data_IF_421362812476
#
_entry.id   IF_421362812476
#
_cell.length_a   1.000
_cell.length_b   1.000
_cell.length_c   1.000
_cell.angle_alpha   90.00
_cell.angle_beta   90.00
_cell.angle_gamma   90.00
#
_symmetry.space_group_name_H-M   'P 1'
#
loop_
_entity.id
_entity.type
_entity.pdbx_description
1 polymer ?
#
# COMPACT_ATOMS: atom_id res chain seq x y z
N UNK A 1 6.83 -10.84 28.29
CA UNK A 1 5.74 -11.34 28.59
C UNK A 1 5.12 -9.80 29.52
N UNK A 2 3.67 -9.36 29.28
CA UNK A 2 3.10 -8.46 30.00
C UNK A 2 2.35 -9.34 30.97
N UNK A 3 2.94 -9.38 31.92
CA UNK A 3 2.50 -9.99 33.85
C UNK A 3 2.37 -8.86 34.74
N UNK A 4 1.08 -9.14 35.42
CA UNK A 4 0.76 -8.47 36.46
C UNK A 4 0.65 -9.30 37.85
N UNK A 5 0.62 -9.19 39.23
CA UNK A 5 0.82 -10.03 40.16
C UNK A 5 -0.41 -9.13 40.94
N UNK A 6 -1.63 -9.93 41.10
CA UNK A 6 -2.59 -9.70 41.79
C UNK A 6 -2.97 -10.56 42.92
N UNK A 7 -3.06 -9.84 43.98
CA UNK A 7 -3.77 -10.52 45.37
C UNK A 7 -5.05 -11.58 45.15
N UNK A 8 -4.77 -12.32 45.88
CA UNK A 8 -5.94 -13.03 45.93
C UNK A 8 -6.97 -13.37 47.65
N UNK A 9 -7.81 -13.35 47.48
CA UNK A 9 -8.89 -14.12 48.66
C UNK A 9 -7.71 -15.17 49.84
N UNK A 10 -7.77 -14.64 51.33
CA UNK A 10 -6.53 -15.62 51.80
C UNK A 10 -5.31 -15.17 51.85
N UNK A 11 -5.13 -14.13 51.60
CA UNK A 11 -3.88 -13.59 51.70
C UNK A 11 -2.83 -14.81 50.50
N UNK A 12 -3.23 -14.96 49.24
CA UNK A 12 -2.59 -15.66 48.49
C UNK A 12 -2.38 -14.42 47.13
N UNK A 13 -1.28 -14.69 46.22
CA UNK A 13 -0.90 -14.14 45.18
C UNK A 13 -1.21 -15.15 43.86
N UNK A 14 -1.79 -14.80 42.56
CA UNK A 14 -1.63 -15.14 41.53
C UNK A 14 -0.21 -14.18 40.57
N UNK A 15 0.23 -14.77 39.39
CA UNK A 15 0.44 -13.81 38.45
C UNK A 15 -0.24 -14.30 37.27
N UNK A 16 -0.81 -13.29 36.45
CA UNK A 16 -1.15 -13.21 35.52
C UNK A 16 -0.39 -12.85 34.21
N UNK A 17 -0.71 -13.38 33.03
CA UNK A 17 0.06 -13.57 31.97
C UNK A 17 -0.77 -12.67 31.22
N UNK A 18 -0.93 -11.70 30.35
CA UNK A 18 -2.13 -11.13 28.85
C UNK A 18 -0.98 -11.30 27.83
N UNK A 19 0.56 -11.02 27.70
CA UNK A 19 0.81 -10.84 26.53
C UNK A 19 1.92 -11.99 26.58
N UNK A 20 2.68 -12.53 25.47
CA UNK A 20 4.11 -13.66 25.01
C UNK A 20 4.66 -12.84 24.23
N UNK A 21 6.54 -12.94 24.60
CA UNK A 21 6.90 -12.82 23.35
C UNK A 21 6.97 -13.63 21.88
N UNK A 22 7.31 -12.84 21.32
CA UNK A 22 6.77 -13.30 19.74
C UNK A 22 7.43 -14.59 19.52
N UNK A 23 6.96 -15.11 18.83
CA UNK A 23 7.08 -17.10 18.25
C UNK A 23 6.90 -17.57 19.06
N UNK A 24 6.38 -17.22 20.30
CA UNK A 24 6.06 -18.01 22.37
C UNK A 24 4.91 -19.40 21.90
N UNK A 25 4.64 -20.35 21.56
CA UNK A 25 3.98 -21.19 21.82
C UNK A 25 3.49 -21.39 23.35
N UNK A 26 1.98 -20.55 23.24
CA UNK A 26 1.49 -20.37 24.91
C UNK A 26 1.16 -21.98 25.23
N UNK A 27 0.67 -23.08 24.55
CA UNK A 27 0.35 -24.17 25.24
C UNK A 27 1.76 -25.52 25.59
N UNK A 28 3.31 -24.99 24.56
CA UNK A 28 4.28 -25.30 25.10
C UNK A 28 5.05 -24.65 26.55
N UNK A 29 4.50 -23.61 26.57
CA UNK A 29 5.22 -22.54 27.67
C UNK A 29 4.27 -23.10 28.94
N UNK A 30 2.55 -22.84 28.69
CA UNK A 30 2.21 -23.81 30.07
C UNK A 30 2.97 -25.33 30.29
N UNK A 31 3.05 -26.00 29.44
CA UNK A 31 3.59 -27.50 29.33
C UNK A 31 4.76 -27.35 30.33
N UNK A 32 5.54 -26.68 29.73
CA UNK A 32 7.18 -26.15 29.94
C UNK A 32 6.59 -26.00 31.94
N UNK A 33 5.96 -24.87 31.95
CA UNK A 33 5.69 -24.57 33.70
C UNK A 33 5.34 -25.26 34.25
N UNK A 34 4.48 -26.37 34.02
CA UNK A 34 3.99 -27.80 34.64
C UNK A 34 5.05 -28.53 34.79
N UNK A 35 5.60 -28.78 33.97
CA UNK A 35 7.43 -29.44 33.88
C UNK A 35 8.00 -29.08 35.13
N UNK A 36 8.30 -28.21 35.28
CA UNK A 36 9.03 -27.01 36.01
C UNK A 36 8.89 -27.07 37.47
N UNK A 37 7.12 -27.17 37.73
CA UNK A 37 6.89 -27.25 39.11
C UNK A 37 6.45 -28.75 39.09
N UNK A 38 6.06 -29.80 38.80
CA UNK A 38 6.51 -30.94 38.94
C UNK A 38 8.01 -31.64 39.08
N UNK A 39 8.68 -30.75 38.74
CA UNK A 39 10.31 -31.52 38.86
C UNK A 39 11.01 -30.57 40.48
N UNK A 40 10.00 -29.91 40.66
CA UNK A 40 10.40 -28.81 41.89
C UNK A 40 11.53 -27.99 41.61
N UNK A 41 11.38 -27.37 40.23
CA UNK A 41 12.94 -26.54 40.10
C UNK A 41 12.45 -25.19 40.43
N UNK A 42 10.54 -25.14 40.49
CA UNK A 42 9.96 -23.87 40.63
C UNK A 42 8.73 -24.56 41.79
N UNK A 43 9.23 -23.70 43.23
CA UNK A 43 8.01 -24.81 43.99
C UNK A 43 7.35 -23.62 44.75
N UNK A 44 6.47 -23.81 44.63
CA UNK A 44 5.28 -22.22 45.31
C UNK A 44 3.95 -22.05 44.18
N UNK A 45 3.80 -22.78 42.94
CA UNK A 45 3.25 -22.63 42.25
C UNK A 45 1.77 -24.07 42.43
N UNK A 46 0.37 -23.54 43.07
CA UNK A 46 -0.28 -24.04 43.48
C UNK A 46 -1.35 -24.43 42.23
N UNK A 47 -1.37 -23.75 41.19
CA UNK A 47 -2.21 -23.87 40.19
C UNK A 47 -2.06 -23.22 39.10
N UNK A 48 -1.71 -23.40 37.77
CA UNK A 48 -1.42 -22.87 36.55
C UNK A 48 -3.23 -23.04 35.61
N UNK A 49 -3.33 -22.04 35.25
CA UNK A 49 -4.54 -22.76 34.33
C UNK A 49 -4.64 -21.26 33.03
N UNK A 50 -5.16 -22.18 31.77
CA UNK A 50 -5.26 -21.33 30.58
C UNK A 50 -7.11 -20.85 30.64
N UNK A 51 -6.60 -19.13 31.38
CA UNK A 51 -7.93 -18.72 31.07
C UNK A 51 -8.52 -17.73 30.31
N UNK A 52 -7.37 -18.06 28.78
CA UNK A 52 -7.78 -17.42 27.67
C UNK A 52 -9.04 -17.41 26.61
N UNK A 53 -9.56 -16.45 25.65
CA UNK A 53 -10.85 -16.70 25.53
C UNK A 53 -10.81 -15.86 24.28
N UNK A 54 -12.00 -15.51 23.50
CA UNK A 54 -11.87 -14.84 22.16
C UNK A 54 -11.30 -13.69 22.16
N UNK A 55 -11.14 -12.85 23.76
CA UNK A 55 -11.26 -11.42 24.01
C UNK A 55 -10.27 -11.13 24.37
N UNK A 56 -9.45 -12.27 24.89
CA UNK A 56 -7.91 -12.15 25.55
C UNK A 56 -7.29 -13.45 25.29
N UNK A 57 -5.51 -13.39 25.77
CA UNK A 57 -4.51 -14.11 26.16
C UNK A 57 -4.77 -13.64 27.48
N UNK A 58 -5.24 -14.94 28.43
CA UNK A 58 -4.65 -14.87 30.20
C UNK A 58 -4.27 -16.24 30.56
N UNK A 59 -3.51 -16.25 31.45
CA UNK A 59 -2.37 -17.50 31.92
C UNK A 59 -2.82 -16.62 33.19
N UNK A 60 -3.02 -17.88 34.02
CA UNK A 60 -3.11 -17.76 35.98
C UNK A 60 -2.03 -18.87 36.20
N UNK A 61 -1.45 -17.69 37.28
CA UNK A 61 -0.63 -18.99 38.04
C UNK A 61 -0.67 -18.93 39.67
N UNK A 62 -1.79 -19.44 40.30
CA UNK A 62 -1.65 -19.20 41.43
C UNK A 62 -0.58 -19.47 42.49
N UNK A 63 -0.01 -18.76 43.30
CA UNK A 63 0.61 -19.02 44.18
C UNK A 63 0.16 -19.30 45.67
N UNK A 64 1.47 -20.33 46.55
CA UNK A 64 0.93 -20.71 47.96
C UNK A 64 0.93 -18.91 48.62
N UNK A 65 0.38 -19.16 49.77
CA UNK A 65 0.64 -18.06 50.90
C UNK A 65 2.29 -17.44 51.13
N UNK A 66 2.91 -18.36 51.12
CA UNK A 66 3.91 -18.09 52.01
C UNK A 66 5.04 -17.50 51.11
N UNK A 67 4.87 -17.78 49.67
CA UNK A 67 5.91 -17.49 48.96
C UNK A 67 5.63 -16.06 48.36
N UNK A 68 7.42 -15.23 47.65
CA UNK A 68 7.00 -14.34 47.53
C UNK A 68 6.66 -14.68 45.34
N UNK A 69 5.69 -13.62 44.84
CA UNK A 69 5.51 -13.77 44.05
C UNK A 69 6.37 -12.92 43.14
N UNK A 70 7.06 -12.02 43.78
CA UNK A 70 8.12 -11.62 42.42
C UNK A 70 9.48 -12.97 42.41
N UNK A 71 10.19 -13.44 42.91
CA UNK A 71 10.88 -14.92 42.95
C UNK A 71 10.36 -15.51 42.02
N UNK A 72 9.02 -16.29 42.28
CA UNK A 72 8.40 -16.76 41.96
C UNK A 72 8.64 -16.52 40.08
N UNK A 73 8.07 -15.31 39.57
CA UNK A 73 8.01 -14.23 38.71
C UNK A 73 9.47 -14.73 38.02
N UNK A 74 10.50 -13.87 38.55
CA UNK A 74 11.94 -14.18 38.26
C UNK A 74 12.28 -15.22 37.96
N UNK A 75 12.01 -16.67 38.55
CA UNK A 75 12.28 -17.95 38.10
C UNK A 75 11.48 -18.53 36.87
N UNK A 76 10.50 -18.33 36.79
CA UNK A 76 9.68 -18.13 35.48
C UNK A 76 10.22 -17.41 34.48
N UNK A 77 10.74 -16.05 34.43
CA UNK A 77 11.29 -15.34 33.62
C UNK A 77 12.79 -16.14 32.85
N UNK A 78 13.79 -16.77 34.53
CA UNK A 78 14.53 -17.22 33.99
C UNK A 78 15.14 -19.05 33.08
N UNK A 79 13.71 -19.52 33.54
CA UNK A 79 13.41 -20.90 33.18
C UNK A 79 12.52 -21.44 32.05
N UNK A 80 11.80 -20.30 31.55
CA UNK A 80 11.09 -20.58 30.56
C UNK A 80 11.02 -19.14 29.53
N UNK A 81 10.04 -19.49 28.67
CA UNK A 81 10.05 -18.43 27.85
C UNK A 81 8.94 -17.60 27.79
N UNK A 82 8.50 -17.22 29.35
CA UNK A 82 7.81 -16.29 29.31
C UNK A 82 8.80 -14.83 29.46
N UNK A 83 10.09 -14.76 29.14
CA UNK A 83 10.72 -13.49 28.66
C UNK A 83 11.80 -14.47 27.93
N UNK A 84 12.52 -13.71 26.63
CA UNK A 84 12.79 -14.55 25.58
C UNK A 84 13.83 -13.17 25.09
N UNK A 85 15.16 -13.52 24.20
CA UNK A 85 15.90 -12.48 23.32
C UNK A 85 15.48 -12.84 21.91
N UNK A 86 15.02 -11.16 21.83
CA UNK A 86 15.20 -11.78 20.06
C UNK A 86 16.34 -11.15 19.31
N UNK A 87 17.36 -11.44 18.28
CA UNK A 87 18.62 -11.24 17.92
C UNK A 87 17.78 -10.84 16.46
N UNK A 88 17.57 -9.01 16.66
CA UNK A 88 17.37 -8.75 15.00
C UNK A 88 18.70 -8.87 14.34
N UNK A 89 18.03 -9.02 12.70
CA UNK A 89 18.70 -9.17 11.54
C UNK A 89 18.74 -8.52 10.81
N UNK A 90 18.62 -7.39 9.70
CA UNK A 90 17.63 -6.51 8.86
C UNK A 90 18.30 -7.23 7.44
N UNK A 91 18.60 -8.35 6.96
CA UNK A 91 19.24 -9.39 5.59
C UNK A 91 17.76 -9.47 5.30
N UNK A 92 18.65 -8.42 3.81
CA UNK A 92 17.13 -8.67 2.44
C UNK A 92 18.21 -9.02 1.21
N UNK A 93 16.95 -8.80 0.26
CA UNK A 93 17.98 -9.05 -0.79
C UNK A 93 17.91 -7.34 -1.88
N UNK A 94 19.18 -7.31 -1.82
CA UNK A 94 19.69 -5.93 -2.75
C UNK A 94 20.14 -5.81 -3.65
N UNK A 95 19.33 -5.60 -4.94
CA UNK A 95 19.72 -6.39 -6.57
C UNK A 95 19.77 -7.99 -6.65
N UNK A 96 19.16 -8.55 -5.86
CA UNK A 96 19.74 -10.15 -6.33
C UNK A 96 20.76 -10.26 -4.81
N UNK A 97 21.30 -9.73 -4.27
CA UNK A 97 22.23 -9.99 -3.36
C UNK A 97 22.10 -9.99 -1.82
N UNK A 98 22.13 -10.86 -1.26
CA UNK A 98 21.80 -11.06 0.44
C UNK A 98 22.47 -9.78 0.82
N UNK A 99 22.16 -9.19 1.82
CA UNK A 99 22.88 -7.78 2.17
C UNK A 99 22.59 -7.65 3.93
N UNK A 100 23.37 -7.49 4.98
CA UNK A 100 22.49 -6.89 5.84
C UNK A 100 22.71 -5.53 6.20
N UNK A 101 21.25 -4.67 6.46
CA UNK A 101 20.84 -3.78 6.27
C UNK A 101 20.81 -2.75 7.64
N UNK A 102 21.09 -1.58 7.48
CA UNK A 102 20.61 -0.68 9.34
C UNK A 102 19.34 -0.42 8.34
N UNK A 103 18.47 0.35 9.39
CA UNK A 103 17.39 0.77 9.93
C UNK A 103 17.10 1.93 8.95
N UNK A 104 18.28 2.80 8.35
CA UNK A 104 18.34 3.83 7.58
C UNK A 104 18.12 3.24 6.49
N UNK A 105 19.22 2.06 6.07
CA UNK A 105 19.21 1.73 4.44
C UNK A 105 18.01 1.22 4.63
N UNK A 106 16.96 0.06 4.77
CA UNK A 106 16.39 -0.29 4.64
C UNK A 106 15.21 0.35 4.03
N UNK A 107 14.94 1.72 5.38
CA UNK A 107 13.99 3.13 4.67
C UNK A 107 14.30 3.42 3.18
N UNK A 108 15.74 3.56 3.15
CA UNK A 108 15.93 4.40 1.76
C UNK A 108 15.73 3.54 0.78
N UNK A 109 15.68 2.16 1.14
CA UNK A 109 15.46 1.10 -0.34
C UNK A 109 14.42 1.45 -0.53
N UNK A 110 13.30 1.61 0.69
CA UNK A 110 11.79 1.19 0.21
C UNK A 110 11.50 2.57 -0.49
N UNK A 111 12.16 3.99 -0.14
CA UNK A 111 11.80 5.25 -0.55
C UNK A 111 12.44 4.86 -1.89
N UNK A 112 13.32 4.95 -2.30
CA UNK A 112 13.79 4.84 -3.77
C UNK A 112 12.71 3.98 -4.65
N UNK A 113 11.93 2.51 -3.83
CA UNK A 113 10.93 1.49 -4.84
C UNK A 113 9.98 2.64 -4.61
N UNK A 114 9.19 3.34 -4.03
CA UNK A 114 8.64 3.98 -3.85
C UNK A 114 8.59 5.47 -4.91
N UNK A 115 9.65 5.69 -4.82
CA UNK A 115 10.15 7.04 -5.91
C UNK A 115 10.10 6.25 -7.67
N UNK A 116 10.64 5.36 -8.04
CA UNK A 116 10.37 4.35 -9.04
C UNK A 116 9.10 3.76 -9.47
N UNK A 117 8.55 3.33 -8.40
CA UNK A 117 6.99 3.00 -8.34
C UNK A 117 5.74 4.16 -8.80
N UNK A 118 5.69 4.72 -8.14
CA UNK A 118 5.32 6.31 -8.50
C UNK A 118 5.90 6.82 -10.23
N UNK A 119 6.99 6.93 -10.44
CA UNK A 119 6.97 7.41 -11.34
C UNK A 119 6.69 6.57 -12.80
N UNK A 120 6.66 5.72 -12.27
CA UNK A 120 5.90 4.27 -13.18
C UNK A 120 4.63 4.87 -13.76
N UNK A 121 4.09 5.11 -12.61
CA UNK A 121 2.39 5.08 -12.77
C UNK A 121 2.03 6.77 -13.43
N UNK A 122 2.69 7.64 -12.60
CA UNK A 122 2.85 9.02 -13.24
C UNK A 122 3.13 8.97 -15.32
N UNK A 123 4.21 8.60 -15.32
CA UNK A 123 4.74 8.51 -16.83
C UNK A 123 3.74 7.36 -17.94
N UNK A 124 3.12 6.55 -16.97
CA UNK A 124 1.89 5.77 -17.72
C UNK A 124 0.69 6.38 -18.04
N UNK A 125 -0.06 7.35 -17.01
CA UNK A 125 -0.85 8.24 -16.81
C UNK A 125 -0.33 9.51 -17.75
N UNK A 126 0.52 9.79 -17.83
CA UNK A 126 0.65 11.28 -18.98
C UNK A 126 0.86 10.42 -20.49
N UNK A 127 1.27 9.33 -20.50
CA UNK A 127 1.28 9.16 -22.13
C UNK A 127 -0.15 8.80 -22.17
N UNK A 128 -0.91 8.37 -21.41
CA UNK A 128 -2.14 8.10 -21.76
C UNK A 128 -3.26 9.39 -21.80
N UNK A 129 -2.87 10.40 -21.06
CA UNK A 129 -3.31 11.54 -21.01
C UNK A 129 -3.30 12.15 -22.63
N UNK A 130 -1.46 12.24 -22.83
CA UNK A 130 -1.40 12.77 -24.31
C UNK A 130 -2.05 11.60 -25.39
N UNK A 131 -1.92 10.70 -25.00
CA UNK A 131 -2.70 10.01 -26.51
C UNK A 131 -3.90 10.49 -26.52
N UNK A 132 -5.16 10.85 -25.48
CA UNK A 132 -6.31 10.78 -25.76
C UNK A 132 -6.46 12.83 -26.10
N UNK A 133 -5.69 13.38 -25.43
CA UNK A 133 -5.64 14.83 -26.04
C UNK A 133 -5.04 15.43 -26.97
N UNK A 134 -4.48 14.25 -27.84
CA UNK A 134 -4.30 14.29 -29.29
C UNK A 134 -4.94 13.84 -30.21
N UNK A 135 -6.09 12.94 -29.91
CA UNK A 135 -7.39 12.43 -30.53
C UNK A 135 -8.07 13.84 -30.19
N UNK A 136 -8.47 14.24 -29.30
CA UNK A 136 -9.16 15.42 -28.94
C UNK A 136 -8.97 16.81 -29.80
N UNK A 137 -8.08 16.70 -30.03
CA UNK A 137 -6.65 18.03 -31.10
C UNK A 137 -7.33 18.32 -32.12
N UNK A 138 -7.09 17.05 -32.69
CA UNK A 138 -7.65 16.75 -33.92
C UNK A 138 -9.12 16.62 -34.43
N UNK A 139 -10.01 15.77 -33.10
CA UNK A 139 -11.36 16.32 -33.59
C UNK A 139 -11.96 17.97 -33.18
N UNK A 140 -11.15 18.12 -32.34
CA UNK A 140 -11.75 19.83 -32.45
C UNK A 140 -11.21 20.97 -33.47
N UNK A 141 -10.00 20.32 -33.93
CA UNK A 141 -9.93 21.18 -35.34
C UNK A 141 -10.57 20.54 -36.34
N UNK A 142 -10.81 19.36 -36.54
CA UNK A 142 -12.02 18.90 -37.80
C UNK A 142 -13.78 19.64 -37.31
N UNK A 143 -14.32 20.24 -35.94
CA UNK A 143 -15.14 20.59 -35.59
C UNK A 143 -15.34 22.36 -36.25
N UNK A 144 -13.94 22.67 -36.31
CA UNK A 144 -13.42 24.02 -36.72
C UNK A 144 -13.92 24.15 -38.23
N UNK A 145 -13.45 22.97 -38.93
CA UNK A 145 -13.92 23.34 -40.32
C UNK A 145 -14.70 21.79 -41.20
N UNK A 146 -15.48 21.77 -40.14
CA UNK A 146 -16.93 20.31 -40.60
C UNK A 146 -17.52 20.31 -41.26
N UNK A 147 -17.56 21.86 -42.34
CA UNK A 147 -18.64 21.50 -44.04
C UNK A 147 -17.34 20.59 -44.90
N UNK A 148 -16.04 21.35 -44.80
CA UNK A 148 -14.79 21.00 -45.46
C UNK A 148 -14.55 20.08 -45.35
N UNK A 149 -14.57 18.83 -44.10
CA UNK A 149 -14.60 17.72 -43.28
C UNK A 149 -15.30 16.67 -44.35
N UNK A 150 -16.59 17.20 -44.02
CA UNK A 150 -17.72 16.25 -44.75
C UNK A 150 -17.76 16.21 -46.10
N UNK A 151 -17.58 17.48 -46.41
CA UNK A 151 -17.42 17.52 -48.11
C UNK A 151 -16.30 16.66 -48.42
N UNK A 152 -15.07 16.19 -47.88
CA UNK A 152 -13.43 15.64 -48.08
C UNK A 152 -14.31 13.91 -48.17
N UNK A 153 -15.03 13.96 -46.92
CA UNK A 153 -15.61 12.42 -46.67
C UNK A 153 -16.58 11.88 -47.85
N UNK A 154 -17.44 12.59 -48.10
CA UNK A 154 -18.31 12.45 -49.33
C UNK A 154 -18.11 12.39 -50.45
N UNK A 155 -16.69 13.06 -50.94
CA UNK A 155 -16.55 12.73 -52.38
C UNK A 155 -15.62 11.28 -52.06
N UNK A 156 -15.11 11.04 -51.15
CA UNK A 156 -14.19 9.81 -51.29
C UNK A 156 -15.01 8.65 -51.13
N UNK A 157 -14.28 7.65 -52.32
CA UNK A 157 -14.83 6.69 -52.29
C UNK A 157 -15.09 5.14 -51.37
N UNK A 158 -13.99 5.82 -50.56
CA UNK A 158 -14.21 4.45 -49.43
C UNK A 158 -13.44 5.47 -48.13
N UNK A 159 -13.05 4.67 -46.76
CA UNK A 159 -12.93 5.32 -45.34
C UNK A 159 -11.24 5.65 -45.85
N UNK A 160 -10.77 4.66 -46.03
CA UNK A 160 -9.09 4.83 -46.73
C UNK A 160 -8.72 5.65 -47.58
N UNK A 161 -9.52 6.54 -48.52
CA UNK A 161 -9.07 7.38 -49.12
C UNK A 161 -9.76 8.95 -48.48
N UNK A 162 -11.14 9.23 -47.30
CA UNK A 162 -11.19 9.91 -47.24
C UNK A 162 -10.23 10.11 -45.58
N UNK A 163 -9.25 9.13 -45.55
CA UNK A 163 -8.52 9.38 -44.12
C UNK A 163 -6.55 10.00 -44.97
N UNK A 164 -6.56 9.45 -46.01
CA UNK A 164 -5.06 9.99 -46.69
C UNK A 164 -5.66 11.31 -47.27
N UNK A 165 -7.06 11.80 -47.44
CA UNK A 165 -7.04 13.51 -47.81
C UNK A 165 -7.29 13.95 -46.59
N UNK A 166 -7.92 13.86 -45.49
CA UNK A 166 -7.94 14.48 -44.52
C UNK A 166 -6.67 14.57 -43.28
N UNK A 167 -5.86 13.62 -43.96
CA UNK A 167 -4.36 13.89 -43.49
C UNK A 167 -3.59 15.00 -44.28
N UNK A 168 -3.77 14.97 -45.67
CA UNK A 168 -2.66 15.70 -46.89
C UNK A 168 -3.24 17.19 -46.34
N UNK A 169 -4.73 17.19 -45.96
CA UNK A 169 -5.66 18.76 -46.46
C UNK A 169 -5.17 19.23 -45.09
N UNK A 170 -5.25 18.83 -43.95
CA UNK A 170 -5.50 19.21 -42.43
C UNK A 170 -4.00 18.89 -41.82
N UNK A 171 -3.09 18.27 -42.44
CA UNK A 171 -2.08 17.82 -41.27
C UNK A 171 -2.32 16.65 -40.17
N UNK A 172 -3.38 16.08 -40.14
CA UNK A 172 -3.61 15.38 -39.39
C UNK A 172 -2.82 13.96 -38.98
N UNK A 173 -2.70 13.60 -38.28
CA UNK A 173 -2.39 11.92 -38.13
C UNK A 173 -3.04 11.06 -38.53
N UNK A 174 -2.44 9.50 -38.62
CA UNK A 174 -3.20 8.62 -38.55
C UNK A 174 -4.18 8.26 -37.72
N UNK A 175 -4.29 8.55 -36.61
CA UNK A 175 -5.27 7.67 -35.24
C UNK A 175 -6.11 9.25 -35.40
N UNK A 176 -5.54 10.29 -35.61
CA UNK A 176 -7.06 11.54 -35.12
C UNK A 176 -7.50 11.81 -37.01
N UNK A 177 -6.68 11.24 -37.78
CA UNK A 177 -7.95 11.01 -39.28
C UNK A 177 -8.86 9.74 -39.12
N UNK A 178 -8.76 8.83 -38.30
CA UNK A 178 -9.10 7.60 -38.19
C UNK A 178 -10.08 8.13 -37.11
N UNK A 179 -9.85 8.96 -36.14
CA UNK A 179 -11.11 9.63 -35.23
C UNK A 179 -11.78 10.27 -36.10
N UNK A 180 -11.34 10.76 -36.47
CA UNK A 180 -12.51 12.20 -37.43
C UNK A 180 -13.68 11.31 -38.19
N UNK A 181 -12.80 10.42 -38.85
CA UNK A 181 -13.94 9.31 -39.80
C UNK A 181 -15.36 8.70 -38.85
N UNK A 182 -14.25 7.99 -37.68
CA UNK A 182 -15.45 7.28 -36.79
C UNK A 182 -16.43 7.87 -36.08
N UNK A 183 -16.29 9.31 -36.21
CA UNK A 183 -17.33 10.33 -35.69
C UNK A 183 -18.57 10.25 -35.87
N UNK A 184 -19.41 10.21 -34.62
CA UNK A 184 -20.93 10.08 -35.06
C UNK A 184 -21.56 11.01 -35.08
N UNK A 185 -22.63 11.57 -36.46
CA UNK A 185 -22.97 13.07 -36.65
C UNK A 185 -23.77 13.61 -35.39
N UNK A 186 -23.94 13.00 -34.36
CA UNK A 186 -24.16 13.50 -32.76
C UNK A 186 -23.26 14.27 -32.20
N UNK A 187 -21.86 14.10 -32.62
CA UNK A 187 -20.99 14.85 -32.17
C UNK A 187 -20.68 16.73 -32.69
N UNK A 188 -21.26 16.50 -33.70
CA UNK A 188 -21.70 17.93 -34.47
C UNK A 188 -22.94 18.69 -33.50
N UNK A 189 -23.56 18.09 -32.50
CA UNK A 189 -24.21 19.19 -31.72
C UNK A 189 -23.43 20.38 -30.72
N UNK A 190 -23.77 21.77 -30.69
CA UNK A 190 -22.95 22.52 -29.53
C UNK A 190 -22.56 22.03 -28.53
N UNK A 191 -23.35 20.98 -27.94
CA UNK A 191 -22.97 20.60 -26.71
C UNK A 191 -22.08 19.84 -26.75
N UNK A 192 -22.20 18.40 -27.35
CA UNK A 192 -21.06 17.45 -27.86
C UNK A 192 -19.67 18.30 -27.70
N UNK A 193 -19.39 19.52 -28.40
CA UNK A 193 -18.38 20.03 -28.64
C UNK A 193 -17.85 20.75 -27.56
N UNK A 194 -18.94 21.23 -26.90
CA UNK A 194 -18.35 21.84 -25.60
C UNK A 194 -17.60 21.19 -24.61
N UNK A 195 -18.49 19.68 -24.25
CA UNK A 195 -17.81 18.64 -23.81
C UNK A 195 -16.70 17.50 -24.51
N UNK A 196 -16.59 17.83 -25.20
CA UNK A 196 -14.49 18.13 -25.99
C UNK A 196 -14.20 18.92 -25.76
N UNK A 197 -13.97 20.32 -25.67
CA UNK A 197 -13.50 21.07 -24.90
C UNK A 197 -13.24 21.26 -23.64
N UNK A 198 -14.26 21.13 -23.07
CA UNK A 198 -14.10 20.89 -21.39
C UNK A 198 -12.82 19.51 -20.84
N UNK A 199 -13.06 18.45 -21.74
CA UNK A 199 -12.21 17.11 -21.70
C UNK A 199 -11.08 17.31 -21.89
N UNK A 200 -10.53 18.35 -23.15
CA UNK A 200 -9.08 18.40 -23.47
C UNK A 200 -8.51 19.29 -22.52
N UNK A 201 -9.61 20.73 -22.11
CA UNK A 201 -8.90 21.29 -21.00
C UNK A 201 -8.26 21.13 -19.80
N UNK A 202 -9.23 19.75 -19.55
CA UNK A 202 -8.49 18.84 -18.51
C UNK A 202 -7.79 18.51 -18.11
N UNK A 203 -7.53 17.68 -19.47
CA UNK A 203 -6.20 16.83 -19.70
C UNK A 203 -5.40 17.49 -19.78
N UNK A 204 -4.95 18.94 -20.71
CA UNK A 204 -3.80 19.61 -20.53
C UNK A 204 -3.38 19.97 -19.20
N UNK A 205 -4.56 20.20 -18.20
CA UNK A 205 -4.13 20.67 -17.03
C UNK A 205 -3.10 19.26 -16.19
N UNK A 206 -3.51 18.09 -16.71
CA UNK A 206 -3.41 16.84 -16.00
C UNK A 206 -1.68 16.78 -16.59
N UNK A 207 -1.75 16.92 -17.89
CA UNK A 207 -0.16 16.58 -18.31
C UNK A 207 0.78 17.57 -18.12
N UNK A 208 -0.20 18.57 -17.62
CA UNK A 208 1.24 19.81 -16.93
C UNK A 208 1.38 19.33 -15.44
N UNK A 209 0.60 18.96 -15.33
CA UNK A 209 0.79 18.24 -13.61
C UNK A 209 1.86 17.51 -13.47
N UNK A 210 1.96 16.23 -14.18
CA UNK A 210 2.13 15.05 -14.32
C UNK A 210 3.64 15.25 -14.83
N UNK A 211 3.83 16.33 -15.98
CA UNK A 211 5.16 16.88 -16.26
C UNK A 211 5.96 17.26 -15.07
N UNK A 212 5.28 18.44 -14.45
CA UNK A 212 5.87 19.42 -13.13
C UNK A 212 6.17 18.02 -12.76
N UNK A 213 5.40 17.12 -11.84
CA UNK A 213 5.74 16.09 -10.57
C UNK A 213 7.23 15.16 -11.36
N UNK A 214 7.08 15.11 -12.46
CA UNK A 214 8.19 14.25 -13.39
C UNK A 214 9.86 15.20 -13.55
N UNK A 215 9.23 16.25 -13.53
CA UNK A 215 10.41 17.44 -13.81
C UNK A 215 10.64 17.80 -12.08
N UNK A 216 10.41 17.79 -10.91
CA UNK A 216 10.70 17.99 -9.96
C UNK A 216 10.69 16.88 -8.88
N UNK A 217 11.93 16.27 -8.81
CA UNK A 217 12.09 15.16 -7.32
C UNK A 217 10.99 15.79 -6.02
N UNK A 218 11.05 17.32 -5.48
CA UNK A 218 10.76 17.55 -4.61
C UNK A 218 8.96 16.88 -4.33
N UNK A 219 8.63 17.51 -5.49
CA UNK A 219 6.78 17.30 -5.90
C UNK A 219 6.67 15.51 -5.87
N UNK A 220 7.74 15.08 -6.33
CA UNK A 220 6.98 13.67 -6.33
C UNK A 220 7.27 12.92 -4.89
N UNK A 221 8.47 13.71 -4.30
CA UNK A 221 8.90 13.31 -2.88
C UNK A 221 7.36 13.90 -2.30
N UNK A 222 6.49 14.73 -2.23
CA UNK A 222 5.16 15.11 -2.18
C UNK A 222 4.07 14.50 -2.24
N UNK A 223 3.80 13.89 -3.10
CA UNK A 223 3.26 13.11 -3.99
C UNK A 223 3.25 11.22 -2.98
N UNK A 224 4.10 11.35 -3.08
CA UNK A 224 4.92 10.08 -1.97
C UNK A 224 4.19 10.03 -0.86
N UNK A 225 4.47 11.27 0.02
CA UNK A 225 4.59 11.53 1.17
C UNK A 225 3.13 11.74 1.49
N UNK A 226 2.47 12.41 0.68
CA UNK A 226 0.66 12.33 1.08
C UNK A 226 0.16 10.92 0.53
N UNK A 227 0.55 9.86 -0.41
CA UNK A 227 -0.39 8.80 -0.26
C UNK A 227 0.50 8.02 1.14
N UNK A 228 1.75 8.10 1.56
CA UNK A 228 2.18 7.23 2.86
C UNK A 228 1.04 7.97 3.70
N UNK A 229 0.80 9.06 4.35
CA UNK A 229 -0.07 9.51 5.23
C UNK A 229 -1.80 8.69 4.78
N UNK A 230 -2.06 8.72 3.81
CA UNK A 230 -3.52 8.04 3.49
C UNK A 230 -3.25 7.00 3.80
N UNK A 231 -2.75 5.92 3.38
CA UNK A 231 -2.32 4.67 4.10
C UNK A 231 -2.42 4.48 5.79
N UNK A 232 -1.43 5.78 6.47
CA UNK A 232 -1.34 5.44 8.19
C UNK A 232 -2.89 5.88 8.77
N UNK A 233 -3.18 6.91 7.71
CA UNK A 233 -4.55 7.06 8.85
C UNK A 233 -5.75 6.32 8.03
N UNK A 234 -5.53 4.85 7.60
CA UNK A 234 -6.50 4.57 7.65
C UNK A 234 -6.24 3.31 8.71
#
# INVERSE_FOLDING_TARGET
AVTNIEPMANGKNRIIVTELPYMVNKARLIEKIAELVRDKKIDGITELRDESDREGMRICIELRRDVNANVILNQLYKHTQLQDTFGVIMLALVNNQPRVLSLLEMLSYYLKHQEEVVTRRITYDLNKAKERAHILEGLLKALDYIDEVINIIRASKNGAMAKEKLIERFEFDDIQAQAIIDMRLRALTGLEREKLQDEFAELQRRIAEFEAILADEKLLLGVIKGEIQVINDK
#
